data_IF_492561602429
#
_entry.id   IF_492561602429
#
_cell.length_a   1.000
_cell.length_b   1.000
_cell.length_c   1.000
_cell.angle_alpha   90.00
_cell.angle_beta   90.00
_cell.angle_gamma   90.00
#
_symmetry.space_group_name_H-M   'P 1'
#
loop_
_entity.id
_entity.type
_entity.pdbx_description
1 polymer ?
#
# COMPACT_ATOMS: atom_id res chain seq x y z
N UNK A 1 -17.17 10.22 18.03
CA UNK A 1 -16.01 10.70 18.70
C UNK A 1 -15.12 11.14 17.71
N UNK A 2 -14.49 12.34 17.79
CA UNK A 2 -13.62 12.53 16.50
C UNK A 2 -11.84 12.49 17.11
N UNK A 3 -11.53 12.21 18.64
CA UNK A 3 -10.40 11.87 18.99
C UNK A 3 -10.00 10.47 18.73
N UNK A 4 -11.16 9.48 18.79
CA UNK A 4 -10.98 7.77 18.56
C UNK A 4 -11.09 7.54 17.21
N UNK A 5 -11.34 8.68 16.41
CA UNK A 5 -10.97 8.24 14.97
C UNK A 5 -10.08 9.10 14.38
N UNK A 6 -9.28 9.76 15.04
CA UNK A 6 -7.89 10.28 14.74
C UNK A 6 -7.16 9.49 14.83
N UNK A 7 -7.15 8.82 16.40
CA UNK A 7 -6.32 7.71 16.30
C UNK A 7 -6.77 6.52 15.76
N UNK A 8 -7.52 6.17 15.46
CA UNK A 8 -7.28 5.24 14.45
C UNK A 8 -7.45 5.29 13.01
N UNK A 9 -7.23 6.58 12.52
CA UNK A 9 -6.67 7.16 10.90
C UNK A 9 -4.92 7.00 11.05
N UNK A 10 -4.75 7.11 12.40
CA UNK A 10 -3.12 6.93 12.16
C UNK A 10 -3.01 5.52 12.85
N UNK A 11 -3.48 4.49 13.00
CA UNK A 11 -3.48 3.24 13.01
C UNK A 11 -3.63 2.66 11.31
N UNK A 12 -4.34 2.77 10.68
CA UNK A 12 -4.54 2.51 9.06
C UNK A 12 -3.71 3.78 8.21
N UNK A 13 -2.64 4.64 8.64
CA UNK A 13 -2.36 5.51 8.24
C UNK A 13 -1.63 4.89 6.81
N UNK A 14 -1.31 3.52 6.94
CA UNK A 14 0.28 3.04 6.03
C UNK A 14 0.08 3.56 4.40
N UNK A 15 -1.57 3.22 3.74
CA UNK A 15 -1.63 3.61 2.35
C UNK A 15 -1.59 4.95 1.88
N UNK A 16 -1.78 6.05 3.29
CA UNK A 16 -1.45 7.22 2.88
C UNK A 16 -0.97 7.84 3.14
N UNK A 17 0.88 7.47 3.48
CA UNK A 17 1.94 7.64 3.42
C UNK A 17 2.61 7.75 2.16
N UNK A 18 4.03 8.29 2.36
CA UNK A 18 5.00 8.27 0.94
C UNK A 18 5.02 6.92 0.60
N UNK A 19 5.43 6.34 -0.64
CA UNK A 19 5.03 5.36 -1.23
C UNK A 19 6.42 4.46 -0.82
N UNK A 20 7.54 4.78 -0.55
CA UNK A 20 8.66 4.23 0.34
C UNK A 20 8.43 3.24 1.59
N UNK A 21 7.61 4.21 2.54
CA UNK A 21 7.08 4.32 3.97
C UNK A 21 5.98 2.76 3.69
N UNK A 22 5.20 2.92 2.67
CA UNK A 22 3.81 2.39 2.84
C UNK A 22 4.16 0.62 2.27
N UNK A 23 5.68 0.63 1.50
CA UNK A 23 5.95 -0.17 1.39
C UNK A 23 6.51 -1.08 2.26
N UNK A 24 7.73 -0.34 2.96
CA UNK A 24 7.68 -0.82 4.69
C UNK A 24 7.09 -1.39 5.34
N UNK A 25 6.17 -1.01 5.53
CA UNK A 25 4.88 -1.61 6.08
C UNK A 25 4.29 -2.59 5.57
N UNK A 26 3.77 -2.44 4.37
CA UNK A 26 3.19 -3.83 4.09
C UNK A 26 4.33 -5.37 3.69
N UNK A 27 5.39 -4.93 3.93
CA UNK A 27 6.46 -5.66 3.92
C UNK A 27 6.37 -6.62 5.27
N UNK A 28 6.58 -5.80 5.87
CA UNK A 28 6.37 -5.79 7.67
C UNK A 28 4.73 -6.87 8.47
N UNK A 29 4.04 -6.03 7.72
CA UNK A 29 2.68 -6.74 7.77
C UNK A 29 2.33 -8.14 7.30
N UNK A 30 2.75 -7.98 5.80
CA UNK A 30 2.85 -9.68 5.44
C UNK A 30 3.84 -10.68 5.85
N UNK A 31 4.88 -10.48 6.18
CA UNK A 31 5.66 -11.12 6.93
C UNK A 31 5.22 -11.63 8.59
N UNK A 32 4.51 -10.93 9.03
CA UNK A 32 3.95 -11.09 10.16
C UNK A 32 2.53 -12.38 10.02
N UNK A 33 1.41 -12.19 8.62
CA UNK A 33 0.35 -13.04 8.22
C UNK A 33 1.38 -14.32 7.97
N UNK A 34 1.98 -14.12 6.94
CA UNK A 34 2.80 -15.19 6.63
C UNK A 34 3.78 -16.16 7.61
N UNK A 35 4.09 -14.93 8.45
CA UNK A 35 4.52 -16.25 10.21
C UNK A 35 3.37 -17.39 10.91
N UNK A 36 1.73 -16.35 10.89
CA UNK A 36 0.82 -16.99 11.12
C UNK A 36 0.43 -17.92 10.33
N UNK A 37 0.32 -17.94 9.40
CA UNK A 37 0.24 -18.88 8.04
C UNK A 37 1.29 -20.24 8.29
N UNK A 38 2.44 -20.08 8.43
CA UNK A 38 3.37 -21.25 8.57
C UNK A 38 2.96 -21.58 10.10
N UNK A 39 2.91 -21.06 11.26
CA UNK A 39 2.57 -21.63 11.94
C UNK A 39 1.65 -22.62 12.50
N UNK A 40 0.27 -22.11 11.61
CA UNK A 40 -1.09 -22.83 11.43
C UNK A 40 -0.94 -24.00 10.52
N UNK A 41 0.05 -24.22 9.81
CA UNK A 41 0.26 -25.25 8.94
C UNK A 41 1.32 -26.37 9.44
N UNK A 42 1.96 -25.97 10.31
CA UNK A 42 2.50 -26.64 11.33
C UNK A 42 1.99 -27.28 12.17
N UNK A 43 0.59 -26.63 12.47
CA UNK A 43 -0.37 -27.34 13.99
C UNK A 43 -0.96 -27.79 12.89
N UNK A 44 -0.96 -28.12 11.73
CA UNK A 44 -1.99 -28.71 10.55
C UNK A 44 -3.74 -27.87 10.89
N UNK A 45 -3.53 -26.53 11.25
CA UNK A 45 -4.71 -26.02 10.80
C UNK A 45 -4.89 -25.30 9.95
N UNK A 46 -6.48 -25.01 8.95
CA UNK A 46 -6.77 -24.12 8.19
C UNK A 46 -6.23 -22.75 8.18
N UNK A 47 -5.37 -22.37 7.13
CA UNK A 47 -4.49 -21.11 7.32
C UNK A 47 -5.55 -20.38 6.99
N UNK A 48 -5.11 -19.08 7.56
CA UNK A 48 -6.17 -17.70 7.70
C UNK A 48 -6.04 -17.01 6.59
N UNK A 49 -7.01 -16.42 6.08
CA UNK A 49 -6.94 -15.33 4.96
C UNK A 49 -6.02 -14.64 4.50
N UNK A 50 -4.93 -14.46 3.37
CA UNK A 50 -4.41 -13.69 3.36
C UNK A 50 -2.50 -14.39 3.99
N UNK A 51 -2.93 -15.42 4.73
CA UNK A 51 -1.93 -15.62 5.42
C UNK A 51 -1.01 -16.57 5.00
N UNK A 52 -1.20 -16.82 3.77
CA UNK A 52 -0.69 -18.08 2.97
C UNK A 52 0.50 -17.36 2.15
N UNK A 53 1.98 -17.38 1.90
CA UNK A 53 2.46 -16.73 1.34
C UNK A 53 2.54 -17.18 -0.17
N UNK A 54 2.34 -18.67 -0.36
CA UNK A 54 2.83 -19.36 -1.53
C UNK A 54 0.87 -18.92 -2.40
N UNK A 55 -0.22 -18.46 -2.13
CA UNK A 55 -1.19 -17.93 -3.02
C UNK A 55 -1.44 -16.38 -2.74
N UNK A 56 -1.09 -16.09 -1.62
CA UNK A 56 -0.93 -14.66 -1.68
C UNK A 56 -0.78 -13.50 -2.31
N UNK A 57 -1.55 -12.93 -3.07
CA UNK A 57 -1.11 -11.90 -4.24
C UNK A 57 -0.98 -10.68 -3.61
N UNK A 58 0.22 -10.06 -2.85
CA UNK A 58 0.21 -8.95 -2.32
C UNK A 58 -0.58 -7.47 -2.73
N UNK A 59 0.36 -7.01 -4.31
CA UNK A 59 -0.64 -6.13 -4.71
C UNK A 59 -2.06 -5.85 -4.97
N UNK A 60 -2.92 -7.12 -5.09
CA UNK A 60 -4.13 -7.01 -5.12
C UNK A 60 -5.05 -7.11 -3.63
N UNK A 61 -4.33 -7.63 -2.49
CA UNK A 61 -4.50 -7.69 -1.51
C UNK A 61 -4.88 -6.21 -1.21
N UNK A 62 -3.17 -5.05 -1.60
CA UNK A 62 -3.21 -3.80 -0.87
C UNK A 62 -4.22 -3.14 -1.82
N UNK A 63 -4.64 -2.97 -3.30
CA UNK A 63 -5.92 -3.25 -3.86
C UNK A 63 -7.17 -2.74 -2.78
N UNK A 64 -7.27 -4.12 -2.78
CA UNK A 64 -8.96 -4.65 -2.01
C UNK A 64 -8.92 -4.06 -0.57
N UNK A 65 -7.99 -3.47 0.15
CA UNK A 65 -7.95 -3.11 1.46
C UNK A 65 -7.95 -1.48 1.38
N UNK A 66 -7.21 -0.81 0.10
CA UNK A 66 -7.40 0.80 -0.20
C UNK A 66 -9.02 1.04 -0.64
N UNK A 67 -9.39 -0.21 -1.32
CA UNK A 67 -10.80 -0.36 -1.99
C UNK A 67 -11.97 -0.26 -1.12
N UNK A 68 -11.80 -0.91 0.12
CA UNK A 68 -13.04 -1.60 1.01
C UNK A 68 -12.12 -1.01 2.68
N UNK A 69 -11.27 -0.62 2.55
CA UNK A 69 -11.36 -0.15 4.18
C UNK A 69 -10.75 1.49 4.02
N UNK A 70 -9.57 1.75 3.38
CA UNK A 70 -8.92 2.85 3.67
C UNK A 70 -9.25 4.04 3.08
N UNK A 71 -9.96 3.53 1.66
CA UNK A 71 -10.66 4.81 0.93
C UNK A 71 -12.26 5.49 1.23
N UNK A 72 -12.74 4.67 1.73
CA UNK A 72 -13.72 4.95 2.50
C UNK A 72 -13.91 5.63 3.55
N UNK A 73 -12.88 5.55 4.44
CA UNK A 73 -12.64 5.50 5.69
C UNK A 73 -12.18 7.01 5.85
N UNK A 74 -10.95 7.44 4.94
CA UNK A 74 -10.41 8.62 4.95
C UNK A 74 -11.26 9.60 3.81
N UNK A 75 -11.76 8.71 3.00
CA UNK A 75 -12.78 10.03 2.59
C UNK A 75 -13.53 10.67 3.54
N UNK A 76 -14.14 10.41 4.82
CA UNK A 76 -15.00 11.66 5.40
C UNK A 76 -13.82 12.64 5.89
N UNK A 77 -12.55 11.52 6.78
CA UNK A 77 -11.63 12.34 7.23
C UNK A 77 -11.51 13.82 6.34
N UNK A 78 -10.50 13.51 4.92
CA UNK A 78 -10.71 14.47 3.58
C UNK A 78 -11.61 15.61 3.57
N UNK A 79 -12.74 15.11 3.70
CA UNK A 79 -13.70 16.41 3.64
C UNK A 79 -13.64 17.08 4.67
N UNK A 80 -13.36 16.49 6.11
CA UNK A 80 -13.06 17.18 7.68
C UNK A 80 -12.19 18.83 6.91
N UNK A 81 -11.19 18.20 7.07
CA UNK A 81 -9.62 18.80 7.01
C UNK A 81 -8.89 18.51 5.23
N UNK A 82 -9.91 19.06 4.50
CA UNK A 82 -9.42 18.99 2.80
C UNK A 82 -7.87 19.79 2.50
N UNK A 83 -7.59 20.74 3.02
CA UNK A 83 -6.64 21.59 2.99
C UNK A 83 -5.59 21.05 3.78
N UNK A 84 -5.77 20.73 4.08
CA UNK A 84 -4.27 19.21 5.95
C UNK A 84 -4.28 18.45 4.73
N UNK A 85 -5.06 17.64 4.82
CA UNK A 85 -4.89 16.39 4.17
C UNK A 85 -4.92 16.21 2.93
N UNK A 86 -4.70 17.12 1.74
CA UNK A 86 -4.68 17.02 0.22
C UNK A 86 -3.58 16.21 0.16
N UNK A 87 -2.08 16.04 0.79
CA UNK A 87 -1.03 15.06 0.74
C UNK A 87 -1.11 13.66 0.37
N UNK A 88 -2.12 13.28 1.68
CA UNK A 88 -2.21 12.05 2.39
C UNK A 88 -3.23 11.53 1.06
N UNK A 89 -4.13 12.15 -0.04
CA UNK A 89 -4.84 11.97 -0.84
C UNK A 89 -4.11 11.46 -2.26
N UNK A 90 -3.40 12.60 -2.27
CA UNK A 90 -2.27 12.26 -3.20
C UNK A 90 -1.24 10.58 -2.98
N UNK A 91 -1.20 10.76 -2.30
CA UNK A 91 -0.17 9.44 -1.52
C UNK A 91 -0.97 8.29 -1.64
N UNK A 92 -2.44 8.35 -1.59
CA UNK A 92 -3.24 6.96 -1.68
C UNK A 92 -3.46 7.11 -3.11
N UNK A 93 -3.79 7.66 -3.61
CA UNK A 93 -3.90 7.41 -5.48
C UNK A 93 -2.58 6.67 -5.84
N UNK A 94 -1.15 7.26 -5.78
CA UNK A 94 -0.13 7.14 -6.03
C UNK A 94 -0.28 5.28 -5.69
N UNK A 95 -0.11 5.31 -4.22
CA UNK A 95 0.39 4.32 -3.85
C UNK A 95 -0.91 2.62 -4.79
N UNK A 96 -2.44 3.61 -4.79
CA UNK A 96 -3.53 2.24 -5.54
C UNK A 96 -2.57 2.17 -6.81
N UNK A 97 -2.46 2.79 -7.76
CA UNK A 97 -1.62 2.89 -9.33
C UNK A 97 -0.39 2.28 -9.19
N UNK A 98 0.66 2.70 -8.00
CA UNK A 98 1.67 1.70 -8.31
C UNK A 98 1.47 -0.11 -7.15
N UNK A 99 0.64 -0.53 -7.05
CA UNK A 99 -0.04 -1.77 -6.66
C UNK A 99 -0.84 -2.00 -8.11
N UNK A 100 -1.38 -1.47 -9.00
CA UNK A 100 -1.93 -1.24 -9.90
C UNK A 100 -1.03 -2.23 -10.75
N UNK A 101 -0.03 -1.37 -10.77
CA UNK A 101 1.33 -1.53 -12.17
C UNK A 101 2.36 -2.55 -11.68
N UNK A 102 2.25 -2.78 -10.31
CA UNK A 102 3.11 -3.96 -9.85
C UNK A 102 2.12 -5.51 -10.17
N UNK A 103 0.98 -4.94 -9.82
CA UNK A 103 0.10 -6.38 -10.21
C UNK A 103 0.35 -6.90 -11.68
N UNK A 104 0.03 -5.96 -12.19
CA UNK A 104 0.12 -5.73 -13.86
C UNK A 104 1.67 -6.27 -14.58
N UNK A 105 2.54 -6.25 -13.39
CA UNK A 105 4.10 -6.49 -13.97
C UNK A 105 4.12 -7.75 -13.85
N UNK A 106 3.84 -8.22 -12.35
CA UNK A 106 3.76 -9.83 -12.07
C UNK A 106 3.56 -11.02 -12.53
N UNK A 107 1.62 -10.68 -13.37
CA UNK A 107 1.31 -11.51 -14.14
C UNK A 107 1.66 -11.18 -15.81
N UNK A 108 1.65 -11.88 -16.32
CA UNK A 108 1.67 -12.32 -17.87
C UNK A 108 0.98 -12.33 -19.35
N UNK A 109 -0.35 -12.50 -18.14
CA UNK A 109 -1.66 -12.81 -18.91
C UNK A 109 -2.78 -12.08 -18.02
N UNK A 110 -3.68 -11.21 -18.46
CA UNK A 110 -4.93 -10.64 -17.58
C UNK A 110 -6.22 -11.05 -18.18
N UNK A 111 -7.12 -11.36 -17.62
CA UNK A 111 -8.24 -11.11 -18.29
C UNK A 111 -8.62 -10.13 -18.36
N UNK A 112 -9.76 -9.65 -19.65
CA UNK A 112 -10.23 -8.65 -19.69
C UNK A 112 -10.80 -7.49 -18.50
N UNK A 113 -11.99 -8.59 -17.68
CA UNK A 113 -12.42 -8.57 -16.21
C UNK A 113 -11.45 -8.00 -15.21
N UNK A 114 -10.38 -8.06 -15.62
CA UNK A 114 -9.31 -7.91 -14.12
C UNK A 114 -8.87 -6.42 -14.85
N UNK A 115 -8.53 -6.15 -16.23
CA UNK A 115 -7.73 -5.11 -16.65
C UNK A 115 -9.10 -3.75 -16.44
N UNK A 116 -10.57 -4.53 -16.55
CA UNK A 116 -11.38 -3.04 -16.61
C UNK A 116 -11.52 -2.96 -14.95
N UNK A 117 -11.69 -4.17 -13.96
CA UNK A 117 -11.71 -3.64 -12.66
C UNK A 117 -10.85 -2.66 -12.20
N UNK A 118 -9.06 -3.30 -12.19
CA UNK A 118 -8.29 -1.82 -11.46
C UNK A 118 -8.47 -0.44 -12.38
N UNK A 119 -8.94 -0.46 -13.85
CA UNK A 119 -9.11 0.88 -14.53
C UNK A 119 -10.61 1.55 -13.64
N UNK A 120 -11.28 0.46 -13.48
CA UNK A 120 -12.75 1.04 -12.63
C UNK A 120 -12.32 1.86 -11.14
N UNK A 121 -11.06 0.87 -10.79
CA UNK A 121 -10.86 1.16 -9.22
C UNK A 121 -9.80 2.39 -9.43
N UNK A 122 -9.13 2.56 -9.96
CA UNK A 122 -8.83 4.18 -10.36
C UNK A 122 -9.60 5.18 -10.63
N UNK A 123 -10.56 5.14 -11.60
CA UNK A 123 -11.13 6.52 -11.80
C UNK A 123 -11.99 6.41 -10.78
N UNK A 124 -12.65 5.60 -10.01
CA UNK A 124 -13.56 5.69 -9.03
C UNK A 124 -12.97 6.27 -7.77
N UNK A 125 -11.65 5.94 -7.44
CA UNK A 125 -10.99 7.17 -6.48
C UNK A 125 -10.75 8.07 -6.82
N UNK A 126 -9.90 8.29 -7.64
CA UNK A 126 -9.85 9.55 -8.92
C UNK A 126 -11.31 10.29 -8.97
N UNK A 127 -12.22 9.83 -9.12
CA UNK A 127 -13.59 10.80 -8.97
C UNK A 127 -13.75 11.11 -7.89
N UNK A 128 -13.65 10.28 -6.89
CA UNK A 128 -14.17 10.30 -5.18
C UNK A 128 -13.14 11.71 -4.62
N UNK A 129 -12.11 11.76 -5.30
CA UNK A 129 -11.06 13.15 -4.63
C UNK A 129 -11.26 14.17 -5.35
N UNK A 130 -11.38 14.20 -6.73
CA UNK A 130 -12.06 15.49 -7.50
C UNK A 130 -12.81 15.64 -7.11
N UNK A 131 -14.13 15.03 -6.27
CA UNK A 131 -15.42 15.84 -5.74
C UNK A 131 -14.74 16.33 -4.36
N UNK A 132 -14.01 16.36 -3.65
CA UNK A 132 -13.51 16.78 -2.37
C UNK A 132 -12.20 17.92 -2.93
N UNK A 133 -11.26 18.05 -3.67
CA UNK A 133 -10.31 18.71 -4.03
C UNK A 133 -10.33 19.67 -5.30
N UNK A 134 -11.51 19.27 -6.08
CA UNK A 134 -11.15 19.43 -7.51
C UNK A 134 -10.60 19.05 -8.98
N UNK A 135 -11.21 19.40 -9.50
CA UNK A 135 -10.35 18.85 -11.17
C UNK A 135 -8.98 19.34 -11.10
N UNK A 136 -7.68 19.09 -11.78
CA UNK A 136 -6.60 19.34 -11.11
C UNK A 136 -5.72 19.84 -11.56
N UNK A 137 -5.16 20.54 -10.26
CA UNK A 137 -3.65 20.78 -10.68
C UNK A 137 -2.62 19.72 -9.91
N UNK A 138 -3.07 18.43 -9.79
CA UNK A 138 -2.31 17.33 -9.09
C UNK A 138 -2.24 16.29 -10.13
N UNK A 139 -2.37 16.46 -11.87
CA UNK A 139 -2.38 15.87 -13.11
C UNK A 139 -0.97 15.93 -13.05
N UNK A 140 -0.18 17.06 -13.07
CA UNK A 140 1.15 17.14 -13.32
C UNK A 140 1.83 16.63 -11.98
N UNK A 141 2.02 16.06 -11.23
CA UNK A 141 2.57 15.15 -9.82
C UNK A 141 2.68 13.51 -10.39
N UNK A 142 2.53 13.30 -12.00
CA UNK A 142 2.69 12.32 -12.15
C UNK A 142 3.90 12.02 -13.36
N UNK A 143 4.67 13.75 -13.50
CA UNK A 143 5.21 13.38 -14.73
C UNK A 143 6.69 13.91 -14.02
N UNK A 144 7.53 13.05 -13.83
CA UNK A 144 9.32 12.89 -13.72
C UNK A 144 9.81 12.38 -12.51
N UNK A 145 9.46 12.07 -11.38
CA UNK A 145 9.81 11.48 -10.39
C UNK A 145 9.43 9.96 -9.74
N UNK A 146 8.57 9.41 -10.77
CA UNK A 146 8.54 7.90 -9.96
C UNK A 146 9.26 6.94 -11.51
N UNK A 147 9.73 7.31 -12.18
CA UNK A 147 10.78 6.22 -12.71
C UNK A 147 12.26 6.04 -12.56
N UNK A 148 12.91 7.22 -11.41
CA UNK A 148 14.09 6.89 -11.05
C UNK A 148 14.53 6.39 -9.74
N UNK A 149 13.58 5.96 -9.06
CA UNK A 149 13.79 5.04 -8.15
C UNK A 149 14.22 3.78 -8.28
N UNK A 150 15.43 3.67 -8.46
CA UNK A 150 16.22 2.11 -8.65
C UNK A 150 16.37 1.84 -7.29
N UNK A 151 16.04 0.62 -6.67
CA UNK A 151 15.80 0.12 -5.91
C UNK A 151 17.31 0.31 -5.51
N UNK A 152 18.16 0.73 -4.04
CA UNK A 152 19.21 0.56 -3.74
C UNK A 152 19.49 -0.70 -3.29
N UNK A 153 20.32 -1.64 -3.36
CA UNK A 153 20.88 -3.17 -3.32
C UNK A 153 21.23 -2.65 -1.66
N UNK A 154 20.57 -3.71 -1.17
CA UNK A 154 21.01 -3.89 0.50
C UNK A 154 22.69 -3.43 0.58
N UNK A 155 22.98 -2.41 1.02
CA UNK A 155 24.65 -2.73 1.61
C UNK A 155 24.82 -3.83 2.11
N UNK A 156 25.46 -4.84 2.05
CA UNK A 156 25.96 -5.90 3.29
C UNK A 156 26.56 -5.05 4.20
N UNK A 157 26.34 -5.00 5.34
CA UNK A 157 26.35 -4.59 6.65
C UNK A 157 27.50 -5.30 7.11
N UNK A 158 28.53 -5.21 6.71
CA UNK A 158 29.98 -5.53 7.74
C UNK A 158 30.74 -5.22 8.79
N UNK A 159 29.56 -4.18 9.18
CA UNK A 159 30.19 -3.53 10.27
C UNK A 159 30.17 -4.42 11.71
N UNK A 160 29.35 -5.28 11.76
CA UNK A 160 29.90 -6.67 12.93
C UNK A 160 30.58 -7.37 13.02
N UNK A 161 31.81 -7.27 12.16
CA UNK A 161 32.83 -8.64 12.16
C UNK A 161 34.09 -7.48 12.86
N UNK A 162 34.42 -7.22 13.14
CA UNK A 162 35.72 -6.49 13.91
C UNK A 162 35.62 -6.19 15.23
N UNK A 163 34.72 -7.00 16.36
CA UNK A 163 34.42 -6.73 17.55
C UNK A 163 34.61 -7.89 18.65
N UNK A 164 35.61 -9.07 17.56
CA UNK A 164 36.45 -10.16 18.19
C UNK A 164 37.47 -10.47 18.41
N UNK A 165 38.47 -9.56 17.55
CA UNK A 165 40.20 -10.08 17.67
C UNK A 165 40.66 -8.55 18.37
N UNK A 166 40.68 -8.84 19.80
CA UNK A 166 41.69 -8.04 20.36
C UNK A 166 41.81 -8.83 21.56
N UNK A 167 42.67 -9.99 21.82
CA UNK A 167 43.27 -10.63 23.15
C UNK A 167 44.53 -9.97 22.78
#
# INVERSE_FOLDING_TARGET
NLQATIVHAGDLSNPVKPNLVNQQWVERVCEEFFAQGDAQKEMGLPVSGMCDRDVTEIPKMQMGFIDFVIAPFFKELFKLFPEDLKPLAINLKMNYEFYAHKYMSEHQEFTQAERNAISDGIVKLDDSLSKIFGTPHWKHCLSETSLSYENPKPESDNSLQELSLST
#
